data_IF_287466721587
#
_entry.id   IF_287466721587
#
_cell.length_a   1.000
_cell.length_b   1.000
_cell.length_c   1.000
_cell.angle_alpha   90.00
_cell.angle_beta   90.00
_cell.angle_gamma   90.00
#
_symmetry.space_group_name_H-M   'P 1'
#
loop_
_entity.id
_entity.type
_entity.pdbx_description
1 polymer ?
#
# COMPACT_ATOMS: atom_id res chain seq x y z
N UNK A 1 -26.43 21.09 15.98
CA UNK A 1 -25.11 20.61 16.38
C UNK A 1 -24.11 21.66 15.61
N UNK A 2 -23.03 22.24 15.97
CA UNK A 2 -21.84 22.57 14.47
C UNK A 2 -21.70 21.60 13.92
N UNK A 3 -22.02 20.53 13.92
CA UNK A 3 -21.44 19.39 12.89
C UNK A 3 -22.78 19.17 12.32
N UNK A 4 -24.08 19.35 12.62
CA UNK A 4 -25.33 18.90 11.59
C UNK A 4 -24.95 19.97 10.83
N UNK A 5 -24.84 21.10 10.90
CA UNK A 5 -25.05 22.76 10.04
C UNK A 5 -23.46 22.29 8.98
N UNK A 6 -22.43 21.95 9.32
CA UNK A 6 -21.15 21.51 8.58
C UNK A 6 -21.63 20.24 7.77
N UNK A 7 -22.45 19.33 7.99
CA UNK A 7 -22.87 18.42 7.13
C UNK A 7 -23.79 18.83 6.23
N UNK A 8 -24.58 19.39 6.67
CA UNK A 8 -26.00 20.28 5.72
C UNK A 8 -25.40 20.81 4.77
N UNK A 9 -24.28 21.53 4.61
CA UNK A 9 -23.73 22.66 4.23
C UNK A 9 -22.73 21.38 2.67
N UNK A 10 -21.74 20.81 2.97
CA UNK A 10 -21.35 19.02 2.45
C UNK A 10 -22.46 18.44 1.71
N UNK A 11 -23.26 18.42 2.11
CA UNK A 11 -24.10 17.29 1.67
C UNK A 11 -25.58 17.75 1.15
N UNK A 12 -26.22 18.57 -0.19
CA UNK A 12 -27.30 18.76 -0.70
C UNK A 12 -28.75 18.56 0.15
N UNK A 13 -28.30 17.51 0.15
CA UNK A 13 -29.69 16.58 1.07
C UNK A 13 -29.70 16.17 2.30
N UNK A 14 -28.45 16.68 3.43
CA UNK A 14 -28.54 16.26 4.64
C UNK A 14 -28.23 14.47 4.36
N UNK A 15 -27.31 13.91 3.46
CA UNK A 15 -27.55 12.81 3.58
C UNK A 15 -26.22 12.68 2.30
N UNK A 16 -24.88 11.55 2.43
CA UNK A 16 -23.99 11.52 1.44
C UNK A 16 -24.56 10.62 0.74
N UNK A 17 -24.94 11.09 -0.99
CA UNK A 17 -24.91 10.26 -1.89
C UNK A 17 -24.54 8.72 -2.19
N UNK A 18 -24.88 7.22 -2.16
CA UNK A 18 -23.77 6.48 -1.95
C UNK A 18 -24.34 5.54 -2.95
N UNK A 19 -22.88 4.69 -3.57
CA UNK A 19 -23.74 3.57 -4.41
C UNK A 19 -23.33 2.13 -4.37
N UNK A 20 -23.76 1.38 -4.34
CA UNK A 20 -22.96 -0.52 -4.41
C UNK A 20 -22.08 -0.25 -5.79
N UNK A 21 -20.97 -0.52 -5.85
CA UNK A 21 -19.89 -0.78 -7.13
C UNK A 21 -19.13 -1.87 -6.81
N UNK A 22 -18.64 -3.12 -7.70
CA UNK A 22 -17.86 -3.70 -7.94
C UNK A 22 -16.21 -2.85 -7.88
N UNK A 23 -14.82 -2.73 -6.96
CA UNK A 23 -13.89 -2.65 -7.29
C UNK A 23 -13.26 -3.91 -7.94
N UNK A 24 -12.84 -3.85 -9.50
CA UNK A 24 -12.57 -4.72 -9.70
C UNK A 24 -10.92 -4.92 -9.61
N UNK A 25 -10.74 -6.73 -9.24
CA UNK A 25 -9.33 -6.90 -9.28
C UNK A 25 -8.39 -6.36 -10.28
N UNK A 26 -7.54 -6.04 -9.79
CA UNK A 26 -6.26 -5.21 -10.53
C UNK A 26 -6.27 -4.11 -10.20
N UNK A 27 -7.33 -3.39 -9.52
CA UNK A 27 -7.69 -1.68 -9.20
C UNK A 27 -5.82 -1.48 -8.53
N UNK A 28 -5.33 -0.40 -9.29
CA UNK A 28 -4.20 0.32 -8.95
C UNK A 28 -4.32 1.05 -7.47
N UNK A 29 -3.80 0.80 -6.51
CA UNK A 29 -3.60 1.81 -5.07
C UNK A 29 -2.13 2.03 -5.05
N UNK A 30 -2.44 3.52 -4.56
CA UNK A 30 -0.59 4.00 -4.27
C UNK A 30 -0.96 4.22 -2.85
N UNK A 31 -0.31 3.39 -2.03
CA UNK A 31 0.28 3.28 -0.34
C UNK A 31 1.53 4.00 -0.18
N UNK A 32 2.05 4.50 0.53
CA UNK A 32 2.73 5.49 1.35
C UNK A 32 3.11 4.31 2.49
N UNK A 33 4.20 3.73 3.18
CA UNK A 33 4.46 3.64 4.53
C UNK A 33 4.67 4.43 5.58
N UNK A 34 4.29 4.22 6.74
CA UNK A 34 4.54 4.94 7.75
C UNK A 34 5.36 4.93 8.60
N UNK A 35 6.33 4.08 8.28
CA UNK A 35 7.18 3.91 9.70
C UNK A 35 8.30 3.45 8.61
N UNK A 36 9.35 3.84 8.81
CA UNK A 36 11.30 2.53 8.37
C UNK A 36 11.01 1.48 8.56
N UNK A 37 11.25 1.00 7.72
CA UNK A 37 11.19 -0.72 7.33
C UNK A 37 12.69 -1.24 7.22
N UNK A 38 13.43 -1.94 7.71
CA UNK A 38 14.90 -1.83 7.45
C UNK A 38 15.14 -3.69 7.84
N UNK A 39 15.58 -4.74 7.11
CA UNK A 39 16.23 -6.02 7.17
C UNK A 39 17.38 -6.12 8.22
N UNK A 40 17.94 -5.18 9.20
CA UNK A 40 18.33 -4.79 10.13
C UNK A 40 18.43 -4.56 11.17
N UNK A 41 16.91 -4.47 11.38
CA UNK A 41 16.18 -3.69 12.47
C UNK A 41 14.63 -4.90 12.98
N UNK A 42 13.90 -4.33 11.88
CA UNK A 42 13.17 -5.16 11.86
C UNK A 42 13.01 -7.11 11.64
N UNK A 43 12.41 -7.73 12.13
CA UNK A 43 11.98 -9.53 12.43
C UNK A 43 11.11 -9.67 11.68
N UNK A 44 10.95 -10.82 11.95
CA UNK A 44 10.32 -11.75 11.09
C UNK A 44 9.03 -12.19 12.05
N UNK A 45 7.59 -11.83 11.71
CA UNK A 45 6.69 -11.86 12.44
C UNK A 45 5.88 -10.21 12.60
N UNK A 46 6.87 -9.10 12.52
CA UNK A 46 6.65 -7.71 13.09
C UNK A 46 5.49 -6.86 11.58
N UNK A 47 4.73 -6.41 12.31
CA UNK A 47 3.41 -5.39 11.55
C UNK A 47 4.30 -4.60 11.26
N UNK A 48 3.48 -3.51 10.22
CA UNK A 48 3.70 -2.18 10.08
C UNK A 48 2.55 -1.61 9.28
N UNK A 49 2.57 -0.49 9.28
CA UNK A 49 1.15 0.07 9.04
C UNK A 49 1.76 0.96 7.76
N UNK A 50 0.42 1.06 6.46
CA UNK A 50 0.70 1.45 5.40
C UNK A 50 -0.42 2.71 5.08
N UNK A 51 -0.33 3.34 4.50
CA UNK A 51 -1.94 4.04 4.38
C UNK A 51 -1.88 4.90 2.98
N UNK A 52 -3.07 4.91 2.20
CA UNK A 52 -3.44 5.27 1.09
C UNK A 52 -2.70 6.60 0.63
N UNK A 53 -2.18 6.71 -0.06
CA UNK A 53 -1.67 8.46 -0.70
C UNK A 53 -2.57 8.94 -1.34
N UNK A 54 -3.34 8.47 -2.21
CA UNK A 54 -4.19 9.09 -2.95
C UNK A 54 -5.68 8.80 -3.35
N UNK A 55 -6.38 9.66 -3.36
CA UNK A 55 -7.99 9.14 -3.52
C UNK A 55 -7.90 7.68 -4.67
N UNK A 56 -8.86 7.01 -4.38
CA UNK A 56 -8.89 6.02 -5.61
C UNK A 56 -10.95 6.16 -5.78
N UNK A 57 -10.61 6.65 -7.50
CA UNK A 57 -12.10 6.55 -7.69
C UNK A 57 -12.41 5.75 -8.98
N UNK A 58 -13.51 5.00 -8.74
CA UNK A 58 -13.97 4.46 -9.97
C UNK A 58 -15.39 5.05 -10.50
N UNK A 59 -15.22 5.51 -11.60
CA UNK A 59 -16.58 6.06 -12.40
C UNK A 59 -17.19 7.68 -11.32
N UNK A 60 -15.97 8.26 -10.88
CA UNK A 60 -16.54 9.68 -10.03
C UNK A 60 -16.86 9.55 -9.08
N UNK A 61 -16.98 8.21 -8.46
CA UNK A 61 -17.47 7.61 -7.17
C UNK A 61 -15.88 7.14 -6.25
N UNK A 62 -15.56 8.12 -5.34
CA UNK A 62 -14.56 7.58 -4.13
C UNK A 62 -14.54 6.53 -4.25
N UNK A 63 -13.66 5.73 -3.96
CA UNK A 63 -13.99 3.77 -3.06
C UNK A 63 -13.31 3.94 -2.38
N UNK A 64 -11.75 4.07 -2.10
CA UNK A 64 -10.40 4.22 -1.41
C UNK A 64 -10.48 5.91 -1.01
N UNK A 65 -10.68 6.37 0.24
CA UNK A 65 -9.68 7.89 0.58
C UNK A 65 -8.67 7.53 0.96
N UNK A 66 -7.76 8.87 0.54
CA UNK A 66 -6.78 8.93 0.86
C UNK A 66 -6.46 9.16 2.57
N UNK A 67 -5.45 8.33 3.20
CA UNK A 67 -5.15 7.91 4.45
C UNK A 67 -5.93 6.74 5.12
N UNK A 68 -6.31 6.46 4.18
CA UNK A 68 -7.18 4.56 4.57
C UNK A 68 -6.18 4.05 5.08
N UNK A 69 -5.93 3.54 5.74
CA UNK A 69 -4.98 2.57 7.01
C UNK A 69 -4.81 1.34 6.57
N UNK A 70 -3.91 0.50 6.36
CA UNK A 70 -3.67 -1.03 5.96
C UNK A 70 -2.84 -1.15 6.91
N UNK A 71 -2.45 -2.69 6.98
CA UNK A 71 -1.78 -3.20 8.30
C UNK A 71 -0.48 -4.33 6.85
N UNK A 72 0.15 -4.54 6.92
CA UNK A 72 1.13 -5.29 6.27
C UNK A 72 2.31 -6.12 7.51
N UNK A 73 2.77 -7.53 7.34
CA UNK A 73 3.53 -8.15 8.17
C UNK A 73 4.95 -8.33 7.51
N UNK A 74 6.03 -8.29 8.00
CA UNK A 74 7.37 -8.81 7.70
C UNK A 74 7.05 -10.13 7.68
N UNK A 75 7.23 -11.19 6.68
CA UNK A 75 6.96 -12.77 6.87
C UNK A 75 8.50 -13.58 6.59
N UNK A 76 9.61 -11.76 6.07
CA UNK A 76 10.84 -12.24 6.77
C UNK A 76 11.88 -11.57 6.69
N UNK A 77 12.78 -11.22 7.86
CA UNK A 77 13.90 -10.12 7.94
C UNK A 77 15.21 -10.99 7.73
N UNK A 78 16.01 -11.06 6.99
CA UNK A 78 17.37 -11.39 7.25
C UNK A 78 18.47 -10.15 7.05
N UNK A 79 18.97 -10.16 7.75
CA UNK A 79 20.04 -9.00 8.15
C UNK A 79 21.03 -9.57 7.44
N UNK A 80 21.84 -8.13 6.36
CA UNK A 80 22.97 -8.71 5.59
C UNK A 80 24.50 -8.82 6.18
N UNK A 81 25.38 -9.66 5.91
CA UNK A 81 26.69 -9.96 6.46
C UNK A 81 27.64 -8.62 5.84
N UNK A 82 28.61 -8.18 6.79
CA UNK A 82 29.52 -7.27 6.47
C UNK A 82 30.48 -7.38 4.86
N UNK A 83 29.86 -8.52 4.19
CA UNK A 83 31.06 -8.69 2.83
C UNK A 83 30.50 -9.75 1.94
N UNK A 84 29.69 -10.80 2.36
CA UNK A 84 29.17 -11.68 1.56
C UNK A 84 27.53 -11.70 1.12
N UNK A 85 26.68 -11.41 1.99
CA UNK A 85 25.10 -11.82 2.36
C UNK A 85 24.41 -10.11 1.88
N UNK A 86 23.81 -10.03 0.91
CA UNK A 86 22.60 -8.66 1.34
C UNK A 86 21.80 -8.79 2.15
N UNK A 87 21.47 -8.00 2.38
CA UNK A 87 20.19 -8.34 3.42
C UNK A 87 18.45 -8.84 2.42
N UNK A 88 17.66 -8.83 3.18
CA UNK A 88 16.35 -9.23 2.33
C UNK A 88 15.22 -9.40 3.43
N UNK A 89 14.34 -8.61 2.64
CA UNK A 89 13.29 -8.21 3.36
C UNK A 89 12.07 -9.01 2.52
N UNK A 90 11.13 -10.16 3.37
CA UNK A 90 10.19 -10.17 2.37
C UNK A 90 8.82 -9.57 3.19
N UNK A 91 7.59 -9.25 2.54
CA UNK A 91 6.29 -8.60 3.22
C UNK A 91 4.82 -9.26 2.75
N UNK A 92 4.18 -8.82 3.62
CA UNK A 92 2.52 -9.20 3.09
C UNK A 92 2.13 -7.90 3.32
N UNK A 93 0.71 -7.66 2.26
CA UNK A 93 -0.18 -6.66 2.93
C UNK A 93 -1.28 -7.68 3.07
N UNK A 94 -1.92 -7.53 4.27
CA UNK A 94 -3.13 -8.15 4.39
C UNK A 94 -3.81 -7.25 4.26
N UNK A 95 -4.85 -6.29 5.10
CA UNK A 95 -6.02 -5.66 4.80
C UNK A 95 -5.63 -4.38 4.45
N UNK A 96 -6.26 -3.72 3.91
CA UNK A 96 -6.98 -1.95 3.63
C UNK A 96 -8.38 -1.87 3.84
N UNK A 97 -8.88 -0.68 4.90
CA UNK A 97 -10.45 -0.97 4.73
C UNK A 97 -10.61 0.20 3.75
N UNK A 98 -12.21 0.13 3.54
CA UNK A 98 -12.77 0.93 2.11
C UNK A 98 -13.69 1.36 3.08
N UNK A 99 -14.12 2.66 2.47
CA UNK A 99 -14.43 3.76 2.68
C UNK A 99 -15.85 3.52 3.73
N UNK A 100 -16.41 2.37 3.41
CA UNK A 100 -17.53 1.68 4.17
C UNK A 100 -16.91 0.68 5.34
N UNK A 101 -15.95 0.51 5.32
CA UNK A 101 -15.40 -0.71 6.58
C UNK A 101 -15.21 -1.94 5.81
N UNK A 102 -15.67 -2.24 4.63
CA UNK A 102 -14.70 -3.46 4.02
C UNK A 102 -13.74 -3.55 3.92
N UNK A 103 -13.36 -4.90 3.63
CA UNK A 103 -11.93 -5.22 3.68
C UNK A 103 -11.10 -5.88 2.37
N UNK A 104 -10.30 -4.94 2.07
CA UNK A 104 -10.15 -5.29 0.80
C UNK A 104 -8.53 -6.01 1.33
N UNK A 105 -7.99 -6.95 0.19
CA UNK A 105 -6.85 -7.69 -0.04
C UNK A 105 -6.50 -7.22 -0.78
N UNK A 106 -4.72 -6.75 -0.87
CA UNK A 106 -3.94 -5.83 -1.44
C UNK A 106 -2.56 -7.19 -2.11
N UNK A 107 -1.95 -6.82 -2.88
CA UNK A 107 -1.00 -7.42 -3.59
C UNK A 107 0.05 -6.58 -4.52
N UNK A 108 0.86 -7.44 -4.75
CA UNK A 108 1.94 -6.69 -5.55
C UNK A 108 1.78 -7.54 -6.80
N UNK A 109 0.42 -7.28 -7.50
CA UNK A 109 0.42 -7.62 -8.68
C UNK A 109 1.44 -7.37 -9.99
N UNK A 110 1.48 -7.69 -11.25
CA UNK A 110 2.00 -7.55 -12.38
C UNK A 110 2.02 -6.07 -12.86
N UNK A 111 0.80 -5.32 -12.84
CA UNK A 111 0.94 -3.58 -13.13
C UNK A 111 1.58 -2.63 -12.22
N UNK A 112 1.27 -3.67 -10.83
CA UNK A 112 1.91 -2.75 -9.54
C UNK A 112 3.34 -2.90 -9.84
N UNK A 113 3.90 -4.33 -9.55
CA UNK A 113 5.35 -4.76 -9.99
C UNK A 113 5.95 -3.62 -11.23
N UNK A 114 5.18 -3.72 -12.64
CA UNK A 114 5.57 -2.94 -13.42
C UNK A 114 5.78 -1.02 -12.92
N UNK A 115 4.87 -0.82 -12.44
CA UNK A 115 4.63 0.49 -12.34
C UNK A 115 5.72 0.98 -11.35
N UNK A 116 5.93 -0.14 -9.89
CA UNK A 116 7.20 0.48 -9.26
C UNK A 116 8.25 0.58 -9.74
N UNK A 117 9.12 -0.57 -10.68
CA UNK A 117 9.97 -0.82 -11.56
C UNK A 117 10.34 1.14 -11.89
N UNK A 118 9.21 1.42 -12.84
CA UNK A 118 9.46 2.69 -13.15
C UNK A 118 9.47 3.72 -12.20
N UNK A 119 8.82 3.83 -11.53
CA UNK A 119 8.77 4.92 -10.73
C UNK A 119 9.93 4.42 -9.04
N UNK A 120 10.75 3.39 -9.06
CA UNK A 120 12.23 3.50 -8.41
C UNK A 120 13.10 4.04 -9.27
N UNK A 121 13.02 3.73 -10.84
CA UNK A 121 14.10 4.41 -11.89
C UNK A 121 14.18 5.42 -11.94
N UNK A 122 12.79 6.67 -12.01
CA UNK A 122 12.51 7.60 -12.13
C UNK A 122 12.80 8.64 -10.83
N UNK A 123 12.63 8.53 -9.53
CA UNK A 123 12.51 9.26 -8.81
C UNK A 123 14.24 9.16 -8.15
N UNK A 124 14.77 7.94 -8.38
CA UNK A 124 16.32 7.60 -7.98
C UNK A 124 15.94 7.44 -6.35
N UNK A 125 14.96 7.69 -5.55
CA UNK A 125 14.52 7.32 -3.70
C UNK A 125 14.38 6.67 -3.10
N UNK A 126 15.00 6.41 -2.42
CA UNK A 126 14.26 5.39 -1.42
C UNK A 126 15.45 4.13 -1.26
N UNK A 127 15.11 3.81 -2.41
CA UNK A 127 15.73 1.66 -2.92
C UNK A 127 16.51 1.78 -3.52
N UNK A 128 17.81 2.37 -3.25
CA UNK A 128 19.10 2.34 -3.90
C UNK A 128 19.86 0.75 -4.16
N UNK A 129 19.63 -0.05 -5.19
CA UNK A 129 20.51 -1.37 -5.15
C UNK A 129 19.30 -2.27 -4.55
N UNK A 130 17.86 -2.58 -4.84
CA UNK A 130 16.67 -3.19 -4.62
C UNK A 130 16.32 -3.95 -5.70
N UNK A 131 16.11 -5.62 -5.83
CA UNK A 131 15.35 -6.04 -5.89
C UNK A 131 13.99 -6.43 -5.77
N UNK A 132 13.10 -6.39 -6.57
CA UNK A 132 11.63 -6.16 -6.45
C UNK A 132 11.19 -6.99 -7.33
N UNK A 133 10.79 -7.91 -6.50
CA UNK A 133 9.92 -9.08 -6.89
C UNK A 133 8.41 -9.46 -6.29
N UNK A 134 7.82 -9.74 -7.04
CA UNK A 134 6.18 -10.47 -6.66
C UNK A 134 6.64 -11.70 -6.39
N UNK A 135 5.93 -12.42 -5.34
CA UNK A 135 6.38 -13.74 -4.66
C UNK A 135 4.98 -14.07 -4.27
N UNK A 136 4.68 -15.43 -4.52
CA UNK A 136 3.34 -15.98 -4.25
C UNK A 136 2.15 -15.23 -2.75
N UNK A 137 3.83 -15.12 -1.97
CA UNK A 137 3.38 -14.62 -0.27
C UNK A 137 3.15 -13.05 -0.39
N UNK A 138 3.53 -12.47 -1.50
CA UNK A 138 3.69 -10.78 -0.88
C UNK A 138 4.98 -10.58 -2.22
N UNK A 139 5.38 -9.28 -1.25
CA UNK A 139 6.10 -8.64 -1.96
C UNK A 139 7.91 -9.25 -1.40
N UNK A 140 9.00 -9.13 -2.10
CA UNK A 140 10.17 -9.67 -1.70
C UNK A 140 11.11 -8.74 -2.28
N UNK A 141 12.30 -7.81 -0.75
CA UNK A 141 12.48 -7.20 -1.71
C UNK A 141 14.41 -7.54 -0.86
N UNK A 142 15.03 -7.26 -1.95
CA UNK A 142 16.83 -7.89 -1.80
C UNK A 142 18.19 -7.06 -1.80
N UNK A 143 18.52 -6.41 -1.09
CA UNK A 143 19.99 -5.82 -1.33
C UNK A 143 20.68 -6.22 -2.96
N UNK A 144 20.50 -5.53 -3.43
CA UNK A 144 22.15 -5.47 -4.79
C UNK A 144 23.25 -5.99 -4.55
N UNK A 145 23.81 -5.30 -3.12
CA UNK A 145 25.18 -5.00 -3.04
C UNK A 145 25.38 -5.86 -1.74
N UNK A 146 26.44 -7.13 -1.73
CA UNK A 146 26.66 -7.56 -0.53
C UNK A 146 27.05 -7.00 0.68
N UNK A 147 26.53 -7.03 1.81
CA UNK A 147 26.97 -6.50 2.89
C UNK A 147 25.85 -5.40 3.36
N UNK A 148 25.40 -4.86 2.30
CA UNK A 148 23.99 -3.86 2.54
C UNK A 148 22.83 -4.58 2.99
N UNK A 149 22.18 -3.75 3.91
CA UNK A 149 20.69 -3.82 4.27
C UNK A 149 19.77 -3.63 3.55
N UNK A 150 18.49 -3.95 3.09
CA UNK A 150 17.45 -3.50 3.22
C UNK A 150 16.79 -2.14 3.81
N UNK A 151 16.58 -1.25 3.44
CA UNK A 151 16.00 -0.02 3.48
C UNK A 151 14.77 0.65 3.08
N UNK A 152 13.45 0.87 3.58
CA UNK A 152 12.34 1.59 2.76
C UNK A 152 12.10 2.64 3.78
N UNK A 153 12.80 3.80 3.55
CA UNK A 153 12.10 5.33 4.45
C UNK A 153 10.87 5.27 4.52
N UNK A 154 10.32 5.93 5.91
CA UNK A 154 9.09 6.39 6.28
C UNK A 154 8.67 7.19 4.70
N UNK A 155 7.60 7.31 4.58
CA UNK A 155 7.24 8.50 3.72
C UNK A 155 7.42 7.49 2.22
N UNK A 156 8.28 6.61 1.93
CA UNK A 156 8.05 5.84 0.61
C UNK A 156 6.88 5.46 0.22
N UNK A 157 6.49 5.59 -1.48
CA UNK A 157 5.65 5.61 -1.76
C UNK A 157 5.55 4.23 -2.90
N UNK A 158 4.40 3.40 -2.87
CA UNK A 158 4.68 2.35 -4.16
C UNK A 158 2.94 1.84 -4.67
N UNK A 159 3.01 1.44 -5.61
CA UNK A 159 1.48 0.66 -6.38
C UNK A 159 1.63 -0.58 -5.93
N UNK A 160 0.40 -0.80 -5.12
CA UNK A 160 -0.80 -1.98 -5.13
C UNK A 160 -1.90 -2.54 -5.87
N UNK A 161 -1.99 -3.76 -5.86
CA UNK A 161 -3.47 -4.03 -6.59
C UNK A 161 -4.77 -4.82 -5.80
N UNK A 162 -5.77 -4.76 -6.02
CA UNK A 162 -6.83 -5.40 -5.29
C UNK A 162 -6.75 -6.48 -5.91
N UNK A 163 -6.89 -7.38 -4.78
CA UNK A 163 -6.75 -9.07 -5.15
C UNK A 163 -8.01 -9.66 -6.04
N UNK A 164 -9.03 -9.10 -5.57
CA UNK A 164 -10.03 -9.56 -6.36
C UNK A 164 -11.18 -8.92 -6.47
N UNK A 165 -12.43 -9.37 -7.32
CA UNK A 165 -13.88 -8.22 -7.12
C UNK A 165 -14.28 -7.96 -5.92
N UNK A 166 -14.62 -6.67 -6.16
CA UNK A 166 -15.05 -6.42 -4.01
C UNK A 166 -16.04 -5.21 -4.11
N UNK A 167 -17.33 -5.97 -4.01
CA UNK A 167 -18.32 -4.88 -3.81
C UNK A 167 -18.45 -4.00 -2.32
N UNK A 168 -18.36 -2.83 -2.57
CA UNK A 168 -18.21 -2.07 -1.69
C UNK A 168 -19.24 -0.52 -1.72
N UNK A 169 -19.83 0.71 -0.97
CA UNK A 169 -20.55 1.34 -0.89
C UNK A 169 -19.17 2.22 -1.13
N UNK A 170 -19.40 3.21 -2.14
CA UNK A 170 -18.52 4.63 -2.74
C UNK A 170 -19.53 5.47 -2.43
N UNK A 171 -18.76 6.74 -2.07
CA UNK A 171 -19.82 8.20 -2.27
C UNK A 171 -19.11 8.38 -4.12
N UNK A 172 -20.85 9.20 -4.13
CA UNK A 172 -20.91 9.79 -5.20
C UNK A 172 -20.79 11.27 -5.20
N UNK A 173 -19.49 11.80 -5.79
CA UNK A 173 -18.99 13.05 -5.74
C UNK A 173 -20.42 14.10 -6.45
#
# INVERSE_FOLDING_TARGET
MRAESIFGVCFQEGRPQVEEVVIPAGTLVSIRFLSTLSSKSNKTGETFNFQISENVFLDNKLIIPVNSEGVGEITKAKKATLLSRPGKLEMEFKSLSALDGTSLSLILGEEAEEKNKRLYVAVGAGILGLIILSSPVGLVLGALVPGKNVKIEEGTEMFLQVKSDTPVIALVQ
#
